data_IF_548896180014
#
_entry.id   IF_548896180014
#
_cell.length_a   1.000
_cell.length_b   1.000
_cell.length_c   1.000
_cell.angle_alpha   90.00
_cell.angle_beta   90.00
_cell.angle_gamma   90.00
#
_symmetry.space_group_name_H-M   'P 1'
#
loop_
_entity.id
_entity.type
_entity.pdbx_description
1 polymer ?
#
# COMPACT_ATOMS: atom_id res chain seq x y z
N UNK A 1 -7.08 -6.13 57.00
CA UNK A 1 -6.50 -5.52 55.95
C UNK A 1 -7.35 -6.07 54.97
N UNK A 2 -8.27 -4.81 53.79
CA UNK A 2 -8.97 -4.87 53.06
C UNK A 2 -8.15 -4.96 51.47
N UNK A 3 -8.27 -6.46 51.17
CA UNK A 3 -7.84 -6.37 49.59
C UNK A 3 -8.47 -6.02 48.32
N UNK A 4 -8.44 -4.37 48.06
CA UNK A 4 -9.26 -3.80 47.03
C UNK A 4 -8.29 -4.77 45.90
N UNK A 5 -8.63 -6.13 45.62
CA UNK A 5 -8.87 -6.69 44.37
C UNK A 5 -9.64 -5.27 43.18
N UNK A 6 -9.33 -4.21 42.77
CA UNK A 6 -9.67 -3.68 41.48
C UNK A 6 -9.95 -4.95 40.69
N UNK A 7 -11.48 -5.03 40.14
CA UNK A 7 -12.13 -5.71 39.19
C UNK A 7 -11.08 -4.74 38.04
N UNK A 8 -10.51 -4.73 37.22
CA UNK A 8 -10.73 -4.15 35.99
C UNK A 8 -11.67 -4.36 35.00
N UNK A 9 -12.38 -3.56 34.98
CA UNK A 9 -13.81 -3.72 34.19
C UNK A 9 -13.82 -4.67 33.39
N UNK A 10 -13.71 -5.86 32.91
CA UNK A 10 -13.67 -6.27 31.59
C UNK A 10 -14.80 -5.37 29.88
N UNK A 11 -15.54 -4.43 31.06
CA UNK A 11 -16.40 -3.72 29.87
C UNK A 11 -15.79 -2.26 29.33
N UNK A 12 -15.30 -1.94 30.27
CA UNK A 12 -14.49 -0.44 29.54
C UNK A 12 -13.21 -1.14 28.53
N UNK A 13 -13.10 -1.99 28.24
CA UNK A 13 -12.30 -2.47 27.00
C UNK A 13 -12.92 -2.43 25.77
N UNK A 14 -14.47 -2.15 25.58
CA UNK A 14 -15.38 -1.84 24.58
C UNK A 14 -15.13 -0.29 24.41
N UNK A 15 -13.93 0.55 24.49
CA UNK A 15 -14.20 1.68 24.76
C UNK A 15 -13.24 2.58 23.23
N UNK A 16 -13.80 3.28 22.21
CA UNK A 16 -13.42 3.92 21.34
C UNK A 16 -12.53 2.75 20.24
N UNK A 17 -12.86 2.62 19.05
CA UNK A 17 -11.47 2.37 17.90
C UNK A 17 -10.92 3.23 17.62
N UNK A 18 -9.46 3.57 18.12
CA UNK A 18 -8.36 4.65 17.92
C UNK A 18 -8.32 4.46 16.48
N UNK A 19 -8.60 5.58 15.88
CA UNK A 19 -8.10 5.68 14.03
C UNK A 19 -6.75 5.63 14.20
N UNK A 20 -5.85 6.14 15.03
CA UNK A 20 -4.61 6.43 14.74
C UNK A 20 -4.00 5.68 15.31
N UNK A 21 -4.19 3.94 15.43
CA UNK A 21 -3.73 2.81 15.59
C UNK A 21 -2.73 2.63 14.23
N UNK A 22 -1.65 1.95 13.99
CA UNK A 22 -0.92 1.57 12.87
C UNK A 22 -1.96 0.54 11.92
N UNK A 23 -2.91 -0.43 12.71
CA UNK A 23 -3.76 -0.86 12.12
C UNK A 23 -4.93 -0.59 11.51
N UNK A 24 -5.29 0.61 11.81
CA UNK A 24 -6.79 1.33 11.72
C UNK A 24 -5.82 2.35 10.56
N UNK A 25 -5.26 2.90 10.69
CA UNK A 25 -4.36 3.81 9.88
C UNK A 25 -4.04 2.65 8.16
N UNK A 26 -3.66 1.56 8.43
CA UNK A 26 -3.11 0.76 7.12
C UNK A 26 -4.23 0.34 6.55
N UNK A 27 -5.63 0.58 6.87
CA UNK A 27 -6.59 0.68 6.53
C UNK A 27 -7.36 2.14 5.34
N UNK A 28 -7.58 3.42 6.26
CA UNK A 28 -8.07 4.03 6.12
C UNK A 28 -7.17 4.97 5.32
N UNK A 29 -5.57 5.27 5.84
CA UNK A 29 -4.82 5.94 4.94
C UNK A 29 -4.82 5.62 3.58
N UNK A 30 -4.69 4.77 3.07
CA UNK A 30 -4.74 4.53 1.35
C UNK A 30 -5.99 4.89 1.09
N UNK A 31 -7.23 4.57 1.32
CA UNK A 31 -8.16 4.72 0.81
C UNK A 31 -8.59 6.43 0.54
N UNK A 32 -7.96 7.48 1.62
CA UNK A 32 -7.78 8.78 1.67
C UNK A 32 -7.19 9.34 0.82
N UNK A 33 -5.91 8.70 0.66
CA UNK A 33 -4.88 9.34 -0.07
C UNK A 33 -5.13 8.72 -1.81
N UNK A 34 -5.62 8.01 -2.09
CA UNK A 34 -6.66 7.63 -3.17
C UNK A 34 -7.44 8.65 -3.66
N UNK A 35 -8.71 9.17 -2.57
CA UNK A 35 -10.06 9.92 -2.54
C UNK A 35 -9.18 11.32 -3.02
N UNK A 36 -7.78 12.24 -2.23
CA UNK A 36 -7.33 12.92 -2.31
C UNK A 36 -6.44 13.36 -3.67
N UNK A 37 -5.97 12.52 -4.14
CA UNK A 37 -4.57 12.37 -5.19
C UNK A 37 -5.95 12.70 -6.68
N UNK A 38 -6.69 11.38 -7.05
CA UNK A 38 -7.59 11.66 -8.03
C UNK A 38 -8.32 12.92 -7.82
N UNK A 39 -8.81 13.37 -6.71
CA UNK A 39 -9.62 15.22 -6.63
C UNK A 39 -8.88 16.30 -7.21
N UNK A 40 -7.30 15.87 -6.54
CA UNK A 40 -6.09 16.65 -7.11
C UNK A 40 -6.06 16.59 -8.89
N UNK A 41 -5.58 15.59 -9.27
CA UNK A 41 -5.78 15.42 -10.87
C UNK A 41 -7.12 15.73 -11.36
N UNK A 42 -8.44 15.87 -11.30
CA UNK A 42 -9.65 15.91 -11.18
C UNK A 42 -9.76 17.34 -11.24
N UNK A 43 -9.01 18.41 -10.32
CA UNK A 43 -9.19 19.94 -10.51
C UNK A 43 -7.92 20.25 -11.09
N UNK A 44 -7.07 19.51 -11.11
CA UNK A 44 -5.68 20.01 -12.53
C UNK A 44 -6.52 20.23 -13.75
N UNK A 45 -7.07 19.22 -14.60
CA UNK A 45 -7.59 18.74 -15.43
C UNK A 45 -8.80 19.55 -15.58
N UNK A 46 -9.18 20.19 -15.03
CA UNK A 46 -10.84 21.07 -14.87
C UNK A 46 -9.63 22.37 -15.05
N UNK A 47 -8.94 22.92 -14.49
CA UNK A 47 -8.09 24.04 -14.44
C UNK A 47 -7.24 24.44 -15.57
N UNK A 48 -7.25 24.05 -16.28
CA UNK A 48 -6.42 23.70 -17.65
C UNK A 48 -5.38 24.80 -17.64
N UNK A 49 -4.34 24.51 -16.92
CA UNK A 49 -3.63 25.58 -16.52
C UNK A 49 -2.43 24.97 -17.83
N UNK A 50 -2.09 26.04 -18.41
CA UNK A 50 -1.39 26.01 -19.58
C UNK A 50 0.21 25.12 -19.74
N UNK A 51 0.54 24.99 -18.02
CA UNK A 51 1.77 24.70 -17.98
C UNK A 51 1.90 23.73 -17.87
N UNK A 52 0.64 22.77 -17.30
CA UNK A 52 0.77 21.36 -16.86
C UNK A 52 -0.37 20.86 -18.37
N UNK A 53 -1.28 21.49 -18.87
CA UNK A 53 -1.68 20.84 -20.17
C UNK A 53 -0.60 20.44 -21.17
N UNK A 54 0.83 20.48 -21.32
CA UNK A 54 1.83 20.11 -22.15
C UNK A 54 2.00 18.96 -21.71
N UNK A 55 1.90 18.19 -20.83
CA UNK A 55 1.83 16.88 -20.01
C UNK A 55 0.58 15.99 -20.06
N UNK A 56 -0.40 16.51 -20.66
CA UNK A 56 -1.76 15.79 -20.75
C UNK A 56 -1.79 14.69 -21.62
N UNK A 57 -1.80 13.73 -21.32
CA UNK A 57 -1.56 12.52 -22.44
C UNK A 57 -2.96 12.40 -23.57
N UNK A 58 -3.81 12.67 -22.95
CA UNK A 58 -5.40 12.26 -23.29
C UNK A 58 -6.14 13.70 -23.60
N UNK A 59 -6.90 14.18 -24.59
CA UNK A 59 -7.89 15.51 -24.44
C UNK A 59 -9.16 15.52 -23.80
N UNK A 60 -9.91 16.31 -23.37
CA UNK A 60 -11.13 16.07 -22.61
C UNK A 60 -12.19 15.37 -23.63
N UNK A 61 -12.00 15.87 -24.92
CA UNK A 61 -12.35 14.88 -26.05
C UNK A 61 -12.63 13.63 -26.41
N UNK A 62 -11.16 12.92 -26.41
CA UNK A 62 -10.97 11.53 -25.88
C UNK A 62 -11.64 10.93 -25.11
N UNK A 63 -11.81 11.41 -23.93
CA UNK A 63 -12.84 11.05 -22.41
C UNK A 63 -13.62 10.71 -22.49
N UNK A 64 -14.41 11.48 -23.78
CA UNK A 64 -15.83 11.13 -23.93
C UNK A 64 -16.18 9.58 -25.30
N UNK A 65 -15.34 8.94 -25.52
CA UNK A 65 -14.79 7.18 -25.85
C UNK A 65 -15.12 6.80 -24.63
N UNK A 66 -14.95 7.17 -23.27
CA UNK A 66 -15.44 6.17 -22.60
C UNK A 66 -16.89 5.69 -22.51
N UNK A 67 -17.10 4.34 -22.06
CA UNK A 67 -18.47 3.79 -22.35
C UNK A 67 -18.98 3.63 -20.75
N UNK A 68 -18.81 4.67 -19.94
CA UNK A 68 -19.65 4.55 -18.33
C UNK A 68 -19.26 5.98 -18.33
N UNK A 69 -20.49 6.01 -17.26
CA UNK A 69 -20.52 7.62 -16.94
C UNK A 69 -19.40 7.16 -15.60
N UNK A 70 -18.99 9.21 -14.91
CA UNK A 70 -18.46 9.46 -13.77
C UNK A 70 -18.89 8.91 -12.68
N UNK A 71 -20.35 9.26 -12.31
CA UNK A 71 -20.44 8.39 -11.32
C UNK A 71 -20.94 6.67 -10.65
N UNK A 72 -20.96 6.29 -12.05
CA UNK A 72 -20.84 4.35 -12.26
C UNK A 72 -19.13 4.18 -11.64
N UNK A 73 -18.14 5.43 -12.02
CA UNK A 73 -16.97 5.03 -11.98
C UNK A 73 -16.89 5.33 -10.48
N UNK A 74 -17.62 6.15 -9.86
CA UNK A 74 -17.13 6.34 -8.39
C UNK A 74 -17.99 5.15 -7.21
N UNK A 75 -19.57 4.76 -7.92
CA UNK A 75 -19.96 4.03 -6.70
C UNK A 75 -18.79 2.24 -6.99
N UNK A 76 -18.65 2.29 -8.16
CA UNK A 76 -17.66 1.15 -8.19
C UNK A 76 -16.55 0.76 -7.47
N UNK A 77 -15.56 1.86 -7.88
CA UNK A 77 -14.71 2.39 -6.87
C UNK A 77 -15.00 2.14 -5.25
N UNK A 78 -16.15 2.75 -4.85
CA UNK A 78 -16.56 2.96 -3.54
C UNK A 78 -16.60 0.79 -3.05
N UNK A 79 -17.10 0.53 -4.18
CA UNK A 79 -17.49 -0.95 -3.85
C UNK A 79 -16.27 -1.50 -3.33
N UNK A 80 -15.39 -1.49 -4.34
CA UNK A 80 -14.39 -2.07 -4.40
C UNK A 80 -13.13 -1.36 -2.49
N UNK A 81 -13.25 0.15 -2.29
CA UNK A 81 -12.84 0.22 -0.90
C UNK A 81 -13.61 -0.21 0.57
N UNK A 82 -14.73 -0.66 -0.06
CA UNK A 82 -15.31 -1.48 1.05
C UNK A 82 -14.97 -3.12 1.25
N UNK A 83 -14.74 -3.31 -0.17
CA UNK A 83 -13.38 -4.92 -0.05
C UNK A 83 -12.75 -4.70 0.87
N UNK A 84 -11.34 -3.57 0.29
CA UNK A 84 -10.60 -3.60 0.93
C UNK A 84 -10.61 -3.00 2.33
N UNK A 85 -11.80 -2.37 2.91
CA UNK A 85 -11.92 -2.63 4.59
C UNK A 85 -12.02 -3.64 4.53
N UNK A 86 -12.62 -4.51 4.34
CA UNK A 86 -12.93 -5.83 4.36
C UNK A 86 -11.90 -6.46 4.93
N UNK A 87 -11.27 -6.77 4.11
CA UNK A 87 -9.89 -7.32 3.93
C UNK A 87 -9.02 -6.95 4.63
N UNK A 88 -8.74 -5.33 4.83
CA UNK A 88 -7.48 -5.24 5.92
C UNK A 88 -8.24 -5.36 7.13
N UNK A 89 -9.61 -5.05 7.71
CA UNK A 89 -10.16 -5.95 9.12
C UNK A 89 -9.56 -7.52 8.81
N UNK A 90 -9.69 -7.64 8.10
CA UNK A 90 -9.01 -9.63 8.24
C UNK A 90 -7.96 -9.86 8.45
N UNK A 91 -6.91 -8.61 7.83
CA UNK A 91 -5.73 -9.37 7.42
C UNK A 91 -5.23 -8.92 9.48
N UNK A 92 -5.64 -7.44 9.81
CA UNK A 92 -5.03 -6.82 11.13
C UNK A 92 -5.61 -8.11 12.30
N UNK A 93 -6.71 -8.61 11.98
CA UNK A 93 -7.77 -9.22 13.06
C UNK A 93 -6.62 -10.51 13.71
N UNK A 94 -6.24 -9.99 15.03
CA UNK A 94 -5.28 -10.98 16.07
C UNK A 94 -3.76 -10.82 15.81
N UNK A 95 -3.66 -9.20 15.47
CA UNK A 95 -1.82 -8.57 15.54
C UNK A 95 -2.25 -8.82 16.95
N UNK A 96 -1.27 -9.41 17.70
CA UNK A 96 -0.59 -9.32 19.00
C UNK A 96 0.97 -8.82 19.24
N UNK A 97 0.32 -7.30 19.79
CA UNK A 97 0.94 -6.44 19.80
C UNK A 97 2.41 -6.78 21.04
N UNK A 98 1.96 -8.16 21.52
CA UNK A 98 2.74 -8.43 22.72
C UNK A 98 3.94 -9.16 21.98
N UNK A 99 3.44 -10.59 21.38
CA UNK A 99 4.53 -10.82 20.70
C UNK A 99 5.31 -10.52 19.42
N UNK A 100 4.93 -9.07 19.16
CA UNK A 100 5.05 -8.45 18.40
C UNK A 100 6.35 -7.70 18.68
N UNK A 101 6.20 -6.83 19.95
CA UNK A 101 7.50 -6.42 20.53
C UNK A 101 8.13 -7.40 20.92
N UNK A 102 8.04 -8.22 21.56
CA UNK A 102 8.66 -9.69 21.88
C UNK A 102 9.51 -9.86 20.23
N UNK A 103 9.08 -10.48 19.63
CA UNK A 103 9.95 -10.70 17.89
C UNK A 103 10.80 -9.37 17.84
N UNK A 104 10.48 -8.32 17.96
CA UNK A 104 11.55 -7.20 17.87
C UNK A 104 12.40 -6.81 18.62
N UNK A 105 12.55 -7.36 20.13
CA UNK A 105 13.60 -7.05 20.76
C UNK A 105 14.25 -8.21 20.59
N UNK A 106 14.06 -9.18 20.58
CA UNK A 106 14.72 -10.63 20.00
C UNK A 106 15.50 -10.45 18.94
N UNK A 107 14.75 -9.80 17.73
CA UNK A 107 16.33 -9.46 16.53
C UNK A 107 17.08 -8.34 16.43
N UNK A 108 16.70 -7.43 17.45
CA UNK A 108 17.81 -6.74 17.87
C UNK A 108 19.06 -7.27 18.57
N UNK A 109 18.45 -8.17 19.20
CA UNK A 109 19.47 -8.88 20.51
C UNK A 109 20.16 -9.62 19.28
N UNK A 110 19.48 -10.84 18.41
CA UNK A 110 20.31 -11.21 17.41
C UNK A 110 21.01 -11.07 16.69
N UNK A 111 20.83 -9.81 15.95
CA UNK A 111 21.58 -8.92 15.24
C UNK A 111 22.82 -8.39 15.79
N UNK A 112 22.89 -7.54 16.91
CA UNK A 112 23.85 -7.05 18.09
C UNK A 112 24.82 -8.20 18.39
N UNK A 113 24.09 -9.96 18.53
CA UNK A 113 25.16 -10.33 19.35
C UNK A 113 25.63 -10.97 17.47
N UNK A 114 25.60 -11.12 16.43
CA UNK A 114 25.83 -11.61 15.12
C UNK A 114 27.34 -10.42 15.06
N UNK A 115 26.96 -8.98 15.16
CA UNK A 115 27.97 -8.32 14.92
C UNK A 115 29.08 -7.60 15.71
N UNK A 116 28.95 -7.89 16.90
CA UNK A 116 29.25 -7.99 18.25
C UNK A 116 31.41 -8.42 17.92
N UNK A 117 31.48 -9.49 17.47
CA UNK A 117 32.76 -9.88 17.23
C UNK A 117 33.55 -9.40 16.32
N UNK A 118 32.71 -8.86 15.09
CA UNK A 118 33.60 -7.47 14.28
C UNK A 118 33.46 -6.41 15.01
N UNK A 119 32.60 -6.10 15.79
CA UNK A 119 33.14 -4.48 16.35
C UNK A 119 33.78 -4.21 17.64
N UNK A 120 34.29 -5.43 17.97
CA UNK A 120 35.13 -5.92 19.29
C UNK A 120 36.99 -6.20 18.54
N UNK A 121 36.82 -6.16 17.02
CA UNK A 121 38.38 -6.43 16.18
C UNK A 121 38.31 -4.57 16.36
N UNK A 122 37.80 -3.57 16.46
CA UNK A 122 38.44 -2.28 16.06
C UNK A 122 37.81 -1.61 17.76
N UNK A 123 37.43 -2.03 18.61
CA UNK A 123 36.73 -1.09 19.83
C UNK A 123 37.33 -2.18 21.01
N UNK A 124 37.11 -0.99 22.64
CA UNK A 124 37.44 -1.84 23.70
C UNK A 124 35.78 -2.50 24.02
N UNK A 125 36.01 -3.49 24.77
CA UNK A 125 34.79 -4.61 25.09
C UNK A 125 33.48 -4.05 25.50
N UNK A 126 33.34 -2.83 26.18
CA UNK A 126 32.53 -1.84 26.72
C UNK A 126 32.15 -1.24 25.87
N UNK A 127 32.87 -0.19 24.99
CA UNK A 127 32.23 0.40 23.75
C UNK A 127 31.65 -0.66 22.48
N UNK A 128 31.67 -1.82 22.26
CA UNK A 128 31.75 -2.58 21.07
C UNK A 128 30.36 -2.74 21.30
N UNK A 129 29.71 -3.45 22.79
CA UNK A 129 28.34 -3.95 23.21
C UNK A 129 27.75 -2.85 22.89
N UNK A 130 28.08 -1.43 22.86
CA UNK A 130 26.93 -0.40 22.34
C UNK A 130 26.83 0.07 21.48
N UNK A 131 28.48 -0.27 20.47
CA UNK A 131 27.80 -0.01 19.13
C UNK A 131 27.25 -0.82 18.38
N UNK A 132 27.68 -2.57 18.87
CA UNK A 132 26.80 -3.54 18.45
C UNK A 132 25.10 -3.34 18.64
N UNK A 133 24.99 -3.00 19.58
CA UNK A 133 23.54 -2.73 19.89
C UNK A 133 22.89 -1.66 18.68
N UNK A 134 23.92 -0.52 18.57
CA UNK A 134 23.28 0.40 17.54
C UNK A 134 23.44 -0.14 16.34
N UNK A 135 24.14 -0.90 15.65
CA UNK A 135 24.03 -1.21 14.99
C UNK A 135 22.96 -2.53 14.39
N UNK A 136 22.54 -3.12 15.54
CA UNK A 136 21.19 -3.90 15.85
C UNK A 136 19.90 -3.52 15.41
N UNK A 137 19.57 -2.19 16.01
CA UNK A 137 19.24 -1.13 16.04
C UNK A 137 18.87 -0.38 15.10
N UNK A 138 19.90 -0.16 14.38
CA UNK A 138 19.57 0.24 12.61
C UNK A 138 19.14 -0.68 11.73
N UNK A 139 19.70 -1.86 12.19
CA UNK A 139 18.82 -3.05 10.99
C UNK A 139 17.73 -3.36 11.51
N UNK A 140 17.38 -3.37 12.55
CA UNK A 140 16.24 -3.20 12.95
C UNK A 140 15.01 -2.54 12.53
N UNK A 141 15.52 -1.16 12.49
CA UNK A 141 14.83 -0.23 12.21
C UNK A 141 14.74 -0.07 10.77
N UNK A 142 15.77 -0.17 10.08
CA UNK A 142 15.95 0.57 8.57
C UNK A 142 16.23 -0.26 7.77
N UNK A 143 17.19 -1.55 8.13
CA UNK A 143 17.49 -2.29 6.98
C UNK A 143 16.59 -3.37 6.61
N UNK A 144 15.80 -4.15 7.62
CA UNK A 144 15.04 -4.72 7.54
C UNK A 144 13.64 -4.32 7.13
N UNK A 145 12.73 -3.52 7.86
CA UNK A 145 11.59 -2.71 6.57
C UNK A 145 11.95 -2.44 5.35
N UNK A 146 13.18 -1.74 5.20
CA UNK A 146 13.61 -1.58 3.81
C UNK A 146 13.81 -3.05 2.86
N UNK A 147 14.19 -3.73 3.47
CA UNK A 147 14.08 -5.24 2.66
C UNK A 147 12.54 -5.84 2.47
N UNK A 148 12.31 -5.54 3.54
CA UNK A 148 10.73 -6.35 3.42
C UNK A 148 9.70 -5.36 2.31
N UNK A 149 9.94 -4.08 2.40
CA UNK A 149 9.16 -3.13 1.32
C UNK A 149 9.40 -3.59 -0.27
N UNK A 150 10.85 -3.81 -0.19
CA UNK A 150 11.14 -3.72 -1.80
C UNK A 150 11.07 -5.63 -2.64
N UNK A 151 11.20 -6.44 -1.44
CA UNK A 151 10.28 -7.92 -1.72
C UNK A 151 8.83 -7.40 -1.31
N UNK A 152 8.03 -6.73 -1.03
CA UNK A 152 7.08 -6.80 -1.30
C UNK A 152 6.47 -6.34 -2.40
N UNK A 153 7.52 -4.86 -3.06
CA UNK A 153 7.12 -4.93 -4.37
C UNK A 153 7.38 -5.80 -5.40
N UNK A 154 8.04 -6.48 -5.32
CA UNK A 154 8.79 -7.58 -6.23
C UNK A 154 7.85 -8.25 -6.48
N UNK A 155 6.70 -8.67 -5.34
CA UNK A 155 5.93 -9.65 -4.93
C UNK A 155 4.44 -8.65 -5.94
N UNK A 156 4.18 -7.84 -5.47
CA UNK A 156 3.23 -7.12 -6.23
C UNK A 156 3.04 -7.00 -7.53
N UNK A 157 3.65 -6.44 -8.24
CA UNK A 157 4.44 -6.17 -9.85
C UNK A 157 4.71 -7.58 -10.39
N UNK A 158 5.35 -8.79 -9.84
CA UNK A 158 4.81 -10.30 -10.48
C UNK A 158 3.26 -10.53 -10.35
N UNK A 159 2.90 -10.34 -9.40
CA UNK A 159 1.39 -10.41 -8.94
C UNK A 159 0.78 -10.31 -10.02
N UNK A 160 0.59 -9.09 -10.32
CA UNK A 160 -0.23 -7.87 -11.17
C UNK A 160 0.11 -8.22 -12.47
N UNK A 161 1.57 -8.45 -12.95
CA UNK A 161 2.03 -9.10 -14.34
C UNK A 161 1.27 -10.31 -14.54
N UNK A 162 1.60 -11.16 -13.65
CA UNK A 162 0.87 -12.61 -14.22
C UNK A 162 -0.43 -12.64 -14.17
N UNK A 163 -1.35 -12.13 -13.64
CA UNK A 163 -2.75 -11.97 -13.90
C UNK A 163 -3.39 -11.12 -14.95
N UNK A 164 -2.69 -9.93 -15.03
CA UNK A 164 -3.14 -9.17 -16.04
C UNK A 164 -2.60 -9.51 -17.29
N UNK A 165 -2.02 -10.44 -17.35
CA UNK A 165 -1.26 -11.54 -19.00
C UNK A 165 -2.32 -12.10 -18.74
N UNK A 166 -2.83 -12.91 -18.10
CA UNK A 166 -3.81 -14.28 -17.66
C UNK A 166 -5.08 -13.09 -18.27
N UNK A 167 -5.51 -12.22 -17.80
CA UNK A 167 -6.94 -11.60 -17.83
C UNK A 167 -6.79 -11.16 -19.68
N UNK A 168 -5.35 -11.04 -20.23
CA UNK A 168 -5.37 -10.69 -21.65
C UNK A 168 -5.47 -11.82 -22.69
N UNK A 169 -4.81 -12.69 -21.85
CA UNK A 169 -4.40 -14.21 -22.95
C UNK A 169 -5.69 -15.35 -22.66
N UNK A 170 -6.54 -15.49 -21.53
CA UNK A 170 -7.84 -15.99 -21.14
C UNK A 170 -8.58 -15.73 -21.45
N UNK A 171 -9.42 -15.78 -22.75
CA UNK A 171 -10.24 -15.20 -23.26
C UNK A 171 -11.71 -15.47 -22.85
N UNK A 172 -11.75 -16.39 -21.73
CA UNK A 172 -13.30 -16.48 -20.56
C UNK A 172 -12.50 -15.12 -19.75
N UNK A 173 -11.60 -15.31 -19.21
CA UNK A 173 -11.33 -13.81 -18.08
C UNK A 173 -11.40 -12.44 -18.82
N UNK A 174 -10.56 -12.03 -20.00
CA UNK A 174 -11.16 -11.33 -20.41
C UNK A 174 -12.35 -10.69 -20.93
N UNK A 175 -13.26 -11.54 -21.27
CA UNK A 175 -14.84 -11.46 -21.84
C UNK A 175 -15.38 -11.23 -20.55
N UNK A 176 -15.40 -11.79 -19.51
CA UNK A 176 -16.50 -11.61 -18.67
C UNK A 176 -15.78 -10.97 -17.29
N UNK A 177 -14.27 -10.78 -17.04
CA UNK A 177 -13.75 -9.54 -16.40
C UNK A 177 -13.26 -8.43 -16.83
N UNK A 178 -12.05 -8.69 -17.32
CA UNK A 178 -11.23 -7.47 -17.66
C UNK A 178 -11.58 -6.66 -18.63
N UNK A 179 -12.63 -7.06 -19.90
CA UNK A 179 -13.37 -6.40 -20.30
C UNK A 179 -14.21 -5.38 -19.60
N UNK A 180 -14.41 -5.22 -18.62
CA UNK A 180 -15.21 -4.58 -17.69
C UNK A 180 -14.09 -2.86 -17.74
N UNK A 181 -12.96 -3.35 -17.10
CA UNK A 181 -12.17 -2.31 -17.27
C UNK A 181 -11.69 -1.71 -18.27
N UNK A 182 -11.29 -2.44 -19.68
CA UNK A 182 -11.20 -1.71 -20.60
C UNK A 182 -12.48 -0.57 -20.98
N UNK A 183 -13.61 -1.22 -20.63
CA UNK A 183 -14.72 0.57 -21.11
C UNK A 183 -14.33 1.66 -20.69
N UNK A 184 -13.72 2.06 -20.15
CA UNK A 184 -12.62 3.23 -19.65
C UNK A 184 -11.46 3.33 -20.90
N UNK A 185 -11.40 3.43 -22.32
CA UNK A 185 -10.60 3.53 -23.16
C UNK A 185 -9.73 4.31 -22.63
N UNK A 186 -9.69 5.78 -21.98
CA UNK A 186 -9.04 6.72 -22.03
C UNK A 186 -9.31 6.75 -20.43
N UNK A 187 -7.77 6.47 -19.80
CA UNK A 187 -7.68 6.57 -18.54
C UNK A 187 -7.91 7.69 -17.68
N UNK A 188 -8.19 7.83 -16.71
CA UNK A 188 -8.37 9.50 -15.94
C UNK A 188 -8.12 8.49 -14.35
N UNK A 189 -7.51 9.84 -13.31
CA UNK A 189 -7.12 9.61 -12.13
C UNK A 189 -8.56 8.50 -11.07
N UNK A 190 -9.84 8.67 -11.64
CA UNK A 190 -10.89 8.06 -10.85
C UNK A 190 -11.08 6.73 -11.17
N UNK A 191 -10.25 6.79 -12.40
CA UNK A 191 -10.53 4.98 -12.74
C UNK A 191 -9.65 3.94 -12.53
N UNK A 192 -8.96 4.90 -11.51
CA UNK A 192 -7.71 3.93 -11.60
C UNK A 192 -8.02 2.47 -10.64
N UNK A 193 -9.42 2.47 -9.99
CA UNK A 193 -9.91 1.46 -9.44
C UNK A 193 -11.29 1.11 -10.23
N UNK A 194 -11.43 1.39 -11.39
CA UNK A 194 -12.41 0.61 -12.35
C UNK A 194 -12.40 -0.41 -12.78
N UNK A 195 -12.99 -1.51 -11.86
CA UNK A 195 -12.49 -2.67 -12.44
C UNK A 195 -14.02 -3.51 -12.14
N UNK A 196 -14.02 -5.12 -12.87
CA UNK A 196 -14.93 -5.98 -11.97
C UNK A 196 -14.57 -6.45 -10.87
N UNK A 197 -15.85 -6.51 -9.88
CA UNK A 197 -15.58 -6.18 -8.23
C UNK A 197 -14.05 -7.70 -7.93
N UNK A 198 -14.89 -8.99 -8.73
CA UNK A 198 -13.97 -9.87 -8.62
C UNK A 198 -12.15 -9.63 -8.75
N UNK A 199 -12.14 -9.03 -10.10
CA UNK A 199 -10.69 -8.63 -10.98
C UNK A 199 -10.14 -7.47 -10.14
N UNK A 200 -10.84 -6.46 -9.50
CA UNK A 200 -10.72 -5.60 -8.19
C UNK A 200 -10.15 -6.37 -6.57
N UNK A 201 -10.91 -7.50 -6.83
CA UNK A 201 -10.42 -8.25 -5.23
C UNK A 201 -9.27 -8.97 -5.81
N UNK A 202 -9.09 -9.96 -6.54
CA UNK A 202 -7.76 -10.60 -7.36
C UNK A 202 -6.56 -9.64 -8.23
N UNK A 203 -6.75 -9.13 -8.30
CA UNK A 203 -5.68 -8.15 -9.20
C UNK A 203 -5.23 -6.98 -7.87
N UNK A 204 -6.06 -6.12 -7.48
CA UNK A 204 -5.49 -4.45 -6.69
C UNK A 204 -5.45 -5.33 -5.30
N UNK A 205 -5.99 -5.91 -4.39
CA UNK A 205 -6.28 -5.93 -2.84
C UNK A 205 -5.30 -7.68 -2.58
N UNK A 206 -5.55 -8.54 -3.18
CA UNK A 206 -5.07 -9.85 -2.73
C UNK A 206 -3.67 -9.60 -2.89
N UNK A 207 -3.48 -9.49 -4.17
CA UNK A 207 -1.76 -8.98 -4.16
C UNK A 207 -1.35 -8.59 -3.22
N UNK A 208 -1.60 -7.43 -2.88
CA UNK A 208 -0.95 -6.61 -1.65
C UNK A 208 -0.69 -7.51 -0.37
N UNK A 209 -1.80 -7.68 -0.20
CA UNK A 209 -2.45 -8.60 1.15
C UNK A 209 -1.51 -9.50 0.82
N UNK A 210 -1.39 -10.80 0.31
CA UNK A 210 -0.23 -11.70 -0.05
C UNK A 210 1.31 -11.06 0.38
N UNK A 211 1.60 -9.94 -0.29
CA UNK A 211 2.94 -9.40 -0.09
C UNK A 211 2.98 -8.90 1.35
N UNK A 212 1.87 -8.32 2.17
CA UNK A 212 2.48 -7.96 3.22
C UNK A 212 2.49 -9.23 4.65
N UNK A 213 1.23 -10.17 4.22
CA UNK A 213 1.78 -11.55 5.00
C UNK A 213 3.04 -12.30 4.36
N UNK A 214 3.42 -12.30 3.29
CA UNK A 214 5.00 -13.15 3.24
C UNK A 214 5.81 -12.24 3.46
N UNK A 215 5.81 -10.47 3.73
CA UNK A 215 7.31 -10.30 4.27
C UNK A 215 7.00 -10.14 5.63
N UNK A 216 5.96 -10.26 6.22
CA UNK A 216 6.08 -9.78 7.78
C UNK A 216 6.21 -8.72 8.80
N UNK A 217 5.81 -7.39 7.31
CA UNK A 217 5.87 -6.36 7.59
C UNK A 217 4.99 -5.50 8.84
N UNK A 218 5.30 -5.00 9.77
CA UNK A 218 4.81 -4.66 10.50
C UNK A 218 3.09 -3.56 9.77
N UNK A 219 2.12 -3.86 10.97
CA UNK A 219 1.25 -2.71 10.42
C UNK A 219 1.41 -1.46 10.12
N UNK A 220 2.31 -0.68 10.46
CA UNK A 220 3.03 0.68 9.99
C UNK A 220 4.06 0.84 8.62
N UNK A 221 4.46 -0.14 8.30
CA UNK A 221 4.67 -0.32 7.22
C UNK A 221 4.13 -0.89 6.03
N UNK A 222 3.14 -1.23 6.76
CA UNK A 222 2.09 -2.12 5.59
C UNK A 222 1.43 -0.65 5.39
N UNK A 223 0.97 0.46 6.54
CA UNK A 223 0.02 1.43 5.95
C UNK A 223 1.01 2.40 4.38
N UNK A 224 2.53 2.53 4.97
CA UNK A 224 3.22 2.93 4.05
C UNK A 224 3.13 2.11 2.78
N UNK A 225 3.40 1.03 2.79
CA UNK A 225 3.14 0.01 1.20
C UNK A 225 1.91 0.41 0.63
N UNK A 226 1.01 0.15 1.38
CA UNK A 226 -0.42 0.33 0.58
C UNK A 226 -0.69 1.46 0.43
N UNK A 227 -0.31 2.71 1.04
CA UNK A 227 -0.33 4.12 0.93
C UNK A 227 0.24 4.26 -0.87
N UNK A 228 1.64 3.66 -0.74
CA UNK A 228 2.90 3.54 -2.08
C UNK A 228 2.02 2.84 -3.38
N UNK A 229 1.60 2.12 -2.83
CA UNK A 229 0.96 1.25 -4.16
C UNK A 229 -0.56 2.13 -4.41
N UNK A 230 -1.14 2.84 -3.63
CA UNK A 230 -2.23 3.31 -3.93
C UNK A 230 -1.76 4.66 -5.10
N UNK A 231 -0.64 5.62 -4.52
CA UNK A 231 0.05 6.52 -5.34
C UNK A 231 0.41 6.42 -6.98
N UNK A 232 0.85 4.99 -6.76
CA UNK A 232 1.35 4.38 -7.99
C UNK A 232 0.37 4.21 -8.85
N UNK A 233 -0.36 3.34 -8.27
CA UNK A 233 -2.11 2.76 -9.08
C UNK A 233 -2.55 4.31 -9.37
N UNK A 234 -3.04 5.05 -8.93
CA UNK A 234 -3.61 6.77 -9.24
C UNK A 234 -2.94 7.33 -10.13
N UNK A 235 -1.18 7.27 -9.92
CA UNK A 235 -0.28 7.64 -10.96
C UNK A 235 -0.25 7.34 -12.39
N UNK A 236 -0.15 6.10 -12.56
CA UNK A 236 -0.27 5.31 -13.86
C UNK A 236 -1.80 5.45 -14.42
N UNK A 237 -2.56 5.99 -13.86
CA UNK A 237 -4.07 6.34 -14.50
C UNK A 237 -4.22 7.88 -14.61
N UNK A 238 -3.63 8.77 -14.46
CA UNK A 238 -3.67 9.80 -13.98
C UNK A 238 -4.06 10.70 -15.40
N UNK A 239 -3.61 10.53 -16.01
CA UNK A 239 -3.94 10.96 -17.46
C UNK A 239 -3.18 12.27 -17.91
N UNK A 240 -2.22 12.62 -16.79
CA UNK A 240 -0.60 13.36 -16.88
C UNK A 240 0.74 12.43 -17.29
N UNK A 241 2.23 12.95 -17.58
CA UNK A 241 3.01 12.26 -17.71
C UNK A 241 3.91 13.67 -17.38
N UNK A 242 4.15 13.66 -16.21
CA UNK A 242 5.00 14.57 -15.46
C UNK A 242 6.44 14.23 -15.38
N UNK A 243 7.76 14.71 -16.21
CA UNK A 243 8.77 14.34 -16.55
C UNK A 243 10.09 13.91 -15.25
N UNK A 244 9.28 14.91 -13.87
CA UNK A 244 9.46 15.02 -13.04
C UNK A 244 9.18 14.35 -11.72
N UNK A 245 8.16 13.79 -12.18
CA UNK A 245 7.29 12.74 -11.36
C UNK A 245 8.24 11.69 -10.54
N UNK A 246 8.67 11.78 -8.66
CA UNK A 246 9.79 10.58 -8.90
C UNK A 246 8.69 9.11 -9.11
N UNK A 247 7.37 9.14 -9.10
CA UNK A 247 6.96 7.60 -9.65
C UNK A 247 7.10 7.66 -11.15
N UNK A 248 6.89 8.31 -11.74
CA UNK A 248 7.34 8.30 -13.50
C UNK A 248 8.74 7.94 -13.59
N UNK A 249 9.85 8.95 -12.52
CA UNK A 249 11.11 8.87 -13.35
C UNK A 249 11.44 7.32 -12.84
N UNK A 250 11.44 6.51 -11.44
CA UNK A 250 11.68 5.72 -10.63
C UNK A 250 10.66 4.01 -11.45
N UNK A 251 9.60 4.46 -11.53
CA UNK A 251 8.50 3.04 -12.29
C UNK A 251 8.01 3.69 -13.18
N UNK A 252 7.86 4.08 -14.31
CA UNK A 252 7.48 4.71 -15.61
C UNK A 252 6.98 3.32 -16.17
N UNK A 253 5.92 3.46 -16.64
CA UNK A 253 5.42 2.49 -17.58
C UNK A 253 5.77 3.15 -19.32
N UNK A 254 6.04 2.01 -19.99
CA UNK A 254 6.90 2.03 -21.37
C UNK A 254 5.37 2.86 -21.89
N UNK A 255 4.41 2.83 -21.66
CA UNK A 255 3.00 2.76 -22.20
C UNK A 255 2.61 4.21 -22.75
N UNK A 256 3.15 5.15 -23.53
CA UNK A 256 2.99 6.37 -24.10
C UNK A 256 2.32 5.94 -25.50
#
# INVERSE_FOLDING_TARGET
MNSTYQKVDFYSKISSLDIWEDEVMAIWVPITVYWVQCTFYEILMKLNIPFFEQYRIHSPEDQKRNKVSFIKVLVMVALQHVVQIILGIALFKGVDHAADQLKYEEAIVKYSTLVLPIVNQFTLDKQGYIIANQIGLFIQNFLVPTIQFFIAMFIVDTHQYVLHRMAHTIKFVYKYMHSHHHRLYVPYAFGALYNHPLEGFLLDSCGAALAFELTGMSPRLGMYFFTFSTLKTVNDHCGYYFPWDPLTVCFGNNVI
#
